data_IF_338960675303
#
_entry.id   IF_338960675303
#
_cell.length_a   1.000
_cell.length_b   1.000
_cell.length_c   1.000
_cell.angle_alpha   90.00
_cell.angle_beta   90.00
_cell.angle_gamma   90.00
#
_symmetry.space_group_name_H-M   'P 1'
#
loop_
_entity.id
_entity.type
_entity.pdbx_description
1 polymer ?
#
# COMPACT_ATOMS: atom_id res chain seq x y z
N UNK A 1 12.53 11.96 2.58
CA UNK A 1 11.77 13.19 3.04
C UNK A 1 10.86 12.90 1.78
N UNK A 2 9.35 12.55 1.80
CA UNK A 2 8.52 12.68 0.35
C UNK A 2 7.64 12.99 1.13
N UNK A 3 6.75 14.01 0.29
CA UNK A 3 5.65 14.88 0.49
C UNK A 3 4.84 14.51 -0.55
N UNK A 4 3.14 15.18 0.08
CA UNK A 4 2.07 14.58 -0.53
C UNK A 4 1.30 15.88 -0.37
N UNK A 5 1.02 16.54 -1.98
CA UNK A 5 0.02 17.66 -2.03
C UNK A 5 -1.57 16.96 -1.57
N UNK A 6 -2.03 17.06 -1.15
CA UNK A 6 -3.18 16.85 -1.27
C UNK A 6 -4.90 17.82 -1.69
N UNK A 7 -5.31 16.88 -2.80
CA UNK A 7 -6.49 18.03 -3.44
C UNK A 7 -7.74 17.54 -2.55
N UNK A 8 -8.13 18.57 -1.51
CA UNK A 8 -9.90 18.11 -1.07
C UNK A 8 -10.65 19.97 -1.61
N UNK A 9 -11.33 20.14 -2.50
CA UNK A 9 -11.87 21.16 -2.75
C UNK A 9 -13.54 20.82 -1.98
N UNK A 10 -13.73 21.72 -0.39
CA UNK A 10 -15.12 21.49 0.01
C UNK A 10 -16.25 22.29 -1.29
N UNK A 11 -16.84 21.57 -1.13
CA UNK A 11 -17.93 22.50 -1.84
C UNK A 11 -19.15 22.43 -0.76
N UNK A 12 -19.27 23.59 -0.49
CA UNK A 12 -20.64 24.46 0.48
C UNK A 12 -20.35 25.82 1.26
N UNK A 13 -20.62 26.55 0.67
CA UNK A 13 -21.69 27.84 1.08
C UNK A 13 -21.42 28.74 0.65
N UNK A 14 -22.60 29.19 -0.51
CA UNK A 14 -22.81 30.47 -0.87
C UNK A 14 -23.51 31.40 0.17
N UNK A 15 -22.84 32.54 1.03
CA UNK A 15 -23.99 33.62 1.14
C UNK A 15 -22.61 34.89 1.12
N UNK A 16 -22.86 35.77 0.78
CA UNK A 16 -22.63 37.12 0.36
C UNK A 16 -22.45 37.89 1.61
N UNK A 17 -21.21 38.74 2.19
CA UNK A 17 -21.08 39.82 2.37
C UNK A 17 -19.75 40.48 2.96
N UNK A 18 -19.88 41.71 1.88
CA UNK A 18 -18.32 42.24 1.59
C UNK A 18 -17.64 42.72 3.46
N UNK A 19 -16.51 41.86 3.21
CA UNK A 19 -15.10 42.78 3.73
C UNK A 19 -13.70 42.66 3.11
N UNK A 20 -12.97 43.55 3.19
CA UNK A 20 -11.68 43.51 2.88
C UNK A 20 -11.07 42.58 3.92
N UNK A 21 -10.49 41.44 3.08
CA UNK A 21 -9.84 41.03 4.19
C UNK A 21 -8.15 40.27 3.50
N UNK A 22 -7.27 40.12 3.42
CA UNK A 22 -6.33 39.57 2.96
C UNK A 22 -6.53 37.96 2.33
N UNK A 23 -6.19 37.75 1.20
CA UNK A 23 -5.98 36.04 0.90
C UNK A 23 -5.14 35.87 1.95
N UNK A 24 -5.67 34.95 2.63
CA UNK A 24 -4.66 34.36 3.50
C UNK A 24 -4.82 32.80 2.40
N UNK A 25 -3.11 33.01 1.97
CA UNK A 25 -3.04 32.17 1.36
C UNK A 25 -2.70 30.84 2.08
N UNK A 26 -3.66 29.61 2.17
CA UNK A 26 -3.93 28.78 2.74
C UNK A 26 -2.59 28.09 2.34
N UNK A 27 -1.21 28.15 3.15
CA UNK A 27 -0.37 27.46 2.94
C UNK A 27 -0.50 25.74 3.37
N UNK A 28 -1.10 25.03 2.35
CA UNK A 28 -0.74 23.22 2.43
C UNK A 28 0.82 23.35 3.34
N UNK A 29 0.68 22.71 4.72
CA UNK A 29 1.40 22.38 5.53
C UNK A 29 1.82 20.79 4.88
N UNK A 30 3.09 20.88 4.38
CA UNK A 30 3.48 19.74 4.38
C UNK A 30 3.55 18.75 5.05
N UNK A 31 2.74 17.54 4.69
CA UNK A 31 2.76 16.73 5.55
C UNK A 31 4.11 15.64 5.75
N UNK A 32 4.90 14.86 6.55
CA UNK A 32 5.94 13.84 6.67
C UNK A 32 5.24 12.86 7.38
N UNK A 33 5.89 11.98 6.62
CA UNK A 33 5.57 10.48 7.50
C UNK A 33 6.82 9.52 6.97
N UNK A 34 7.01 8.98 8.60
CA UNK A 34 8.29 7.77 8.29
C UNK A 34 7.48 6.54 8.03
N UNK A 35 8.02 5.72 7.72
CA UNK A 35 7.42 4.09 6.89
C UNK A 35 8.62 3.09 7.42
N UNK A 36 7.90 1.46 7.07
CA UNK A 36 9.03 0.56 6.76
C UNK A 36 8.32 0.01 5.88
N UNK A 37 9.16 -0.86 5.20
CA UNK A 37 9.16 -1.49 4.16
C UNK A 37 9.43 -3.04 4.38
N UNK A 38 9.06 -3.63 3.82
CA UNK A 38 8.79 -5.37 3.42
C UNK A 38 8.97 -5.93 1.80
N UNK A 39 10.22 -6.29 1.56
CA UNK A 39 10.54 -6.70 0.21
C UNK A 39 9.42 -8.03 0.12
N UNK A 40 9.20 -8.04 -1.23
CA UNK A 40 8.70 -9.85 -1.96
C UNK A 40 9.62 -10.56 -2.43
N UNK A 41 9.86 -12.11 -1.85
CA UNK A 41 10.72 -12.73 -2.52
C UNK A 41 10.33 -13.42 -3.01
N UNK A 42 9.76 -13.29 -4.06
CA UNK A 42 9.10 -14.55 -5.22
C UNK A 42 10.02 -15.64 -5.43
N UNK A 43 10.87 -15.87 -5.59
CA UNK A 43 12.18 -17.12 -5.68
C UNK A 43 11.53 -17.99 -4.51
N UNK A 44 11.31 -17.19 -3.05
CA UNK A 44 11.16 -18.11 -1.90
C UNK A 44 9.71 -18.75 -2.02
N UNK A 45 8.78 -18.24 -2.47
CA UNK A 45 7.42 -18.79 -2.70
C UNK A 45 6.73 -17.71 -3.07
N UNK A 46 6.21 -18.06 -4.27
CA UNK A 46 4.42 -17.03 -4.63
C UNK A 46 3.98 -16.94 -3.59
N UNK A 47 3.31 -17.80 -2.74
CA UNK A 47 2.90 -17.20 -1.70
C UNK A 47 3.45 -15.64 -0.38
N UNK A 48 4.60 -15.73 -1.01
CA UNK A 48 5.28 -14.19 -0.51
C UNK A 48 4.44 -13.21 -0.76
N UNK A 49 3.62 -13.28 -1.90
CA UNK A 49 2.37 -12.22 -2.30
C UNK A 49 1.40 -12.12 -1.22
N UNK A 50 1.19 -13.00 -0.13
CA UNK A 50 0.08 -12.89 0.84
C UNK A 50 0.63 -12.08 2.04
N UNK A 51 0.06 -10.83 2.15
CA UNK A 51 0.05 -10.30 3.44
C UNK A 51 -0.10 -10.96 4.72
N UNK A 52 -0.97 -11.70 4.90
CA UNK A 52 -1.29 -12.91 5.58
C UNK A 52 -0.91 -14.07 5.44
N UNK A 53 -0.52 -14.76 6.51
CA UNK A 53 -0.23 -16.30 5.63
C UNK A 53 -1.87 -17.52 5.75
N UNK A 54 -2.64 -16.44 7.07
CA UNK A 54 -3.60 -17.39 7.09
C UNK A 54 -4.77 -16.92 6.75
N UNK A 55 -5.90 -17.31 5.56
CA UNK A 55 -7.27 -17.08 5.53
C UNK A 55 -7.56 -17.08 6.87
N UNK A 56 -7.73 -16.73 8.26
CA UNK A 56 -8.57 -16.64 9.22
C UNK A 56 -10.42 -17.07 8.83
N UNK A 57 -10.87 -18.52 8.83
CA UNK A 57 -12.00 -18.89 8.39
C UNK A 57 -13.13 -17.80 9.15
N UNK A 58 -13.72 -17.03 8.43
CA UNK A 58 -14.78 -16.62 8.77
C UNK A 58 -16.39 -17.70 9.03
N UNK A 59 -15.71 -18.42 10.41
CA UNK A 59 -16.79 -19.51 10.15
C UNK A 59 -16.86 -19.60 11.88
N UNK A 60 -16.70 -19.12 12.94
CA UNK A 60 -17.15 -19.25 14.21
C UNK A 60 -18.18 -18.56 15.02
N UNK A 61 -19.09 -18.90 14.03
CA UNK A 61 -20.75 -18.43 14.25
C UNK A 61 -21.35 -20.19 14.02
N UNK A 62 -20.74 -21.30 14.28
CA UNK A 62 -21.65 -22.54 14.72
C UNK A 62 -20.83 -23.03 15.63
N UNK A 63 -21.39 -22.84 17.16
CA UNK A 63 -21.51 -24.11 18.28
C UNK A 63 -20.66 -24.97 18.08
N UNK A 64 -19.72 -25.04 18.76
CA UNK A 64 -19.28 -26.00 19.53
C UNK A 64 -19.33 -25.74 21.08
N UNK A 65 -20.01 -26.95 22.02
CA UNK A 65 -20.11 -27.30 23.04
C UNK A 65 -18.39 -27.68 23.58
N UNK A 66 -18.35 -27.15 24.96
CA UNK A 66 -17.50 -27.26 25.78
C UNK A 66 -16.77 -28.52 25.87
N UNK A 67 -15.71 -28.71 25.61
CA UNK A 67 -14.21 -29.79 25.61
C UNK A 67 -12.80 -28.23 25.77
N UNK A 68 -12.33 -28.53 27.09
CA UNK A 68 -11.15 -27.99 28.03
C UNK A 68 -9.81 -28.82 27.73
N UNK A 69 -9.05 -29.19 26.67
CA UNK A 69 -7.89 -29.24 27.02
C UNK A 69 -7.11 -29.24 25.57
N UNK A 70 -6.51 -28.20 25.52
CA UNK A 70 -5.15 -27.85 24.20
C UNK A 70 -4.76 -26.27 24.00
N UNK A 71 -4.14 -25.41 24.76
CA UNK A 71 -3.72 -24.81 24.47
C UNK A 71 -2.50 -24.55 23.70
N UNK A 72 -2.64 -24.70 22.70
CA UNK A 72 -1.51 -24.76 21.65
C UNK A 72 -1.41 -23.01 21.46
N UNK A 73 -0.70 -22.07 22.31
CA UNK A 73 0.01 -20.80 21.76
C UNK A 73 0.59 -20.84 20.09
N UNK A 74 0.01 -20.93 19.23
CA UNK A 74 0.63 -20.21 17.99
C UNK A 74 0.94 -18.96 18.28
N UNK A 75 2.33 -18.61 18.52
CA UNK A 75 2.29 -17.36 18.81
C UNK A 75 2.27 -16.26 17.15
N UNK A 76 0.56 -15.40 17.14
CA UNK A 76 0.09 -14.89 16.21
C UNK A 76 1.35 -13.98 15.74
N UNK A 77 2.19 -13.74 14.71
CA UNK A 77 2.82 -12.64 14.35
C UNK A 77 1.44 -11.81 13.68
N UNK A 78 1.34 -10.97 14.60
CA UNK A 78 0.23 -10.04 13.20
C UNK A 78 0.70 -9.21 12.39
N UNK A 79 0.82 -9.47 11.01
CA UNK A 79 1.64 -8.56 10.39
C UNK A 79 1.31 -6.86 10.58
N UNK A 80 1.95 -6.28 10.35
CA UNK A 80 2.16 -4.61 10.41
C UNK A 80 1.14 -4.09 9.60
N UNK A 81 1.14 -4.92 8.14
CA UNK A 81 0.31 -4.47 7.13
C UNK A 81 -1.37 -4.42 7.58
N UNK A 82 -1.69 -4.86 8.89
CA UNK A 82 -3.25 -5.22 8.93
C UNK A 82 -3.79 -6.54 8.61
N UNK A 83 -4.60 -6.59 8.12
CA UNK A 83 -5.75 -8.00 7.67
C UNK A 83 -6.23 -7.71 5.87
N UNK A 84 -6.02 -8.54 5.27
CA UNK A 84 -6.75 -8.86 4.14
C UNK A 84 -6.69 -10.07 3.17
N UNK A 85 -7.52 -10.30 2.68
CA UNK A 85 -7.86 -11.43 2.00
C UNK A 85 -6.25 -11.83 0.74
N UNK A 86 -6.01 -13.24 0.49
CA UNK A 86 -5.53 -13.27 -0.59
C UNK A 86 -6.16 -12.94 -2.08
N UNK A 87 -7.31 -13.50 -2.26
CA UNK A 87 -8.07 -12.31 -3.70
C UNK A 87 -7.70 -10.68 -3.41
N UNK A 88 -8.01 -10.36 -2.49
CA UNK A 88 -7.51 -8.74 -2.63
C UNK A 88 -5.95 -8.38 -2.60
N UNK A 89 -5.10 -9.34 -2.35
CA UNK A 89 -3.58 -9.18 -2.29
C UNK A 89 -3.54 -9.54 -3.80
N UNK A 90 -4.15 -10.12 -4.41
CA UNK A 90 -3.76 -10.49 -5.80
C UNK A 90 -4.47 -9.29 -6.57
N UNK A 91 -5.45 -8.71 -6.29
CA UNK A 91 -6.14 -7.83 -6.85
C UNK A 91 -5.34 -6.60 -6.77
N UNK A 92 -4.34 -5.84 -6.11
CA UNK A 92 -3.57 -4.66 -5.88
C UNK A 92 -2.66 -5.53 -6.37
N UNK A 93 -1.88 -6.55 -6.27
CA UNK A 93 -0.69 -6.67 -7.17
C UNK A 93 -0.77 -7.07 -8.41
N UNK A 94 -2.06 -7.05 -9.10
CA UNK A 94 -2.26 -7.01 -10.58
C UNK A 94 -2.48 -5.69 -11.34
N UNK A 95 -2.50 -4.41 -10.92
CA UNK A 95 -2.28 -3.38 -10.70
C UNK A 95 -1.23 -2.96 -10.81
N UNK A 96 -0.51 -3.39 -10.60
CA UNK A 96 1.24 -2.84 -10.67
C UNK A 96 1.60 -3.60 -11.99
N UNK A 97 2.36 -2.51 -12.39
CA UNK A 97 3.78 -3.14 -13.53
C UNK A 97 3.77 -4.39 -13.69
N UNK A 98 4.61 -5.22 -12.69
CA UNK A 98 4.82 -6.17 -12.24
C UNK A 98 3.57 -7.61 -13.23
N UNK A 99 2.37 -7.54 -12.86
CA UNK A 99 0.69 -8.15 -13.68
C UNK A 99 0.34 -7.94 -14.03
N UNK A 100 0.38 -6.40 -14.16
CA UNK A 100 -0.63 -5.72 -15.05
C UNK A 100 -1.07 -6.25 -16.61
N UNK A 101 -0.61 -7.25 -17.09
CA UNK A 101 -0.80 -8.21 -18.33
C UNK A 101 -1.27 -9.27 -18.25
N UNK A 102 -2.01 -9.54 -17.25
CA UNK A 102 -2.51 -10.75 -16.58
C UNK A 102 -4.13 -9.99 -16.66
N UNK A 103 -4.90 -11.31 -17.80
CA UNK A 103 -6.05 -10.88 -17.65
C UNK A 103 -7.34 -11.70 -16.76
N UNK A 104 -6.75 -12.44 -15.98
CA UNK A 104 -6.90 -12.94 -14.88
C UNK A 104 -6.29 -13.00 -13.26
N UNK A 105 -6.57 -12.52 -12.33
CA UNK A 105 -5.69 -12.74 -10.96
C UNK A 105 -5.80 -14.12 -10.66
N UNK A 106 -6.78 -15.10 -11.21
CA UNK A 106 -5.92 -16.32 -11.13
C UNK A 106 -5.03 -17.05 -11.61
N UNK A 107 -4.70 -16.49 -12.75
CA UNK A 107 -3.50 -16.61 -13.47
C UNK A 107 -1.99 -16.27 -12.80
N UNK A 108 -2.26 -15.31 -12.11
CA UNK A 108 -0.83 -14.75 -11.38
C UNK A 108 -0.09 -15.95 -10.36
N UNK A 109 -0.90 -16.23 -9.89
CA UNK A 109 -0.20 -17.57 -8.48
C UNK A 109 0.38 -18.39 -9.06
N UNK A 110 -0.62 -19.13 -10.17
CA UNK A 110 -0.50 -20.69 -10.90
C UNK A 110 0.62 -20.34 -11.52
N UNK A 111 0.97 -18.90 -12.52
CA UNK A 111 2.17 -18.63 -13.08
C UNK A 111 3.62 -18.90 -12.33
N UNK A 112 3.19 -18.00 -11.23
CA UNK A 112 4.19 -17.94 -10.46
C UNK A 112 4.63 -18.92 -9.73
N UNK A 113 3.56 -20.25 -9.13
CA UNK A 113 4.49 -21.55 -9.03
C UNK A 113 4.12 -22.68 -9.79
N UNK A 114 4.06 -21.93 -10.97
CA UNK A 114 4.92 -23.09 -12.25
C UNK A 114 5.54 -22.73 -13.18
N UNK A 115 6.10 -21.00 -13.40
CA UNK A 115 6.84 -21.02 -14.17
C UNK A 115 8.34 -20.36 -13.69
N UNK A 116 9.30 -21.01 -13.28
CA UNK A 116 10.51 -20.41 -12.57
C UNK A 116 11.17 -19.00 -13.79
N UNK A 117 11.02 -19.25 -15.09
CA UNK A 117 11.67 -18.66 -16.07
C UNK A 117 11.31 -17.42 -15.87
N UNK A 118 9.11 -16.96 -15.91
CA UNK A 118 8.91 -15.85 -15.66
C UNK A 118 9.25 -15.76 -14.28
N UNK A 119 9.50 -15.93 -12.89
CA UNK A 119 10.08 -15.60 -11.88
C UNK A 119 11.05 -15.34 -11.35
N UNK A 120 12.22 -15.54 -12.74
CA UNK A 120 13.57 -15.33 -12.96
C UNK A 120 13.59 -13.77 -13.62
N UNK A 121 12.50 -13.43 -14.58
CA UNK A 121 12.60 -12.77 -15.44
C UNK A 121 12.01 -11.53 -14.66
N UNK A 122 11.05 -11.60 -14.05
CA UNK A 122 9.86 -10.75 -12.85
C UNK A 122 11.06 -10.45 -12.09
N UNK A 123 12.06 -10.85 -11.22
CA UNK A 123 12.80 -10.69 -10.02
C UNK A 123 13.88 -9.46 -11.25
N UNK A 124 14.33 -9.69 -11.99
CA UNK A 124 15.59 -9.15 -12.54
C UNK A 124 14.96 -7.68 -12.95
N UNK A 125 13.50 -7.52 -13.69
CA UNK A 125 12.91 -6.30 -13.85
C UNK A 125 12.46 -5.66 -12.53
N UNK A 126 11.82 -6.03 -11.18
CA UNK A 126 10.91 -5.62 -10.56
C UNK A 126 11.82 -6.03 -9.70
N UNK A 127 11.53 -4.59 -8.95
CA UNK A 127 11.70 -5.30 -6.75
C UNK A 127 10.16 -5.12 -6.16
N UNK A 128 9.30 -6.14 -5.69
CA UNK A 128 8.01 -5.73 -4.72
C UNK A 128 8.29 -5.70 -3.61
N UNK A 129 7.78 -5.06 -3.28
CA UNK A 129 7.81 -4.03 -1.69
C UNK A 129 6.07 -4.20 -1.18
N UNK A 130 5.69 -4.26 0.16
CA UNK A 130 4.92 -3.64 1.06
C UNK A 130 5.28 -1.97 1.72
N UNK A 131 4.59 -1.51 1.53
CA UNK A 131 4.90 -0.16 2.13
C UNK A 131 3.82 0.48 3.61
N UNK A 132 4.13 0.48 4.74
CA UNK A 132 3.21 0.79 5.94
C UNK A 132 4.25 2.45 6.41
N UNK A 133 3.20 3.24 6.05
CA UNK A 133 3.29 4.60 6.70
C UNK A 133 3.39 4.35 8.72
N UNK A 134 4.20 4.44 9.71
CA UNK A 134 4.34 4.13 10.66
C UNK A 134 4.47 5.36 11.63
N UNK A 135 4.53 7.01 11.64
CA UNK A 135 4.41 7.62 11.82
C UNK A 135 4.15 8.99 11.34
N UNK A 136 2.95 9.99 11.94
CA UNK A 136 3.58 11.57 11.06
C UNK A 136 4.70 11.95 12.06
N UNK A 137 5.59 12.90 11.73
CA UNK A 137 7.15 13.41 11.61
C UNK A 137 6.95 14.23 12.17
N UNK A 138 6.00 15.60 11.50
CA UNK A 138 5.94 17.30 11.63
C UNK A 138 4.93 17.80 11.97
N UNK A 139 3.81 16.73 11.93
CA UNK A 139 2.33 17.24 12.90
C UNK A 139 1.62 16.06 14.04
N UNK A 140 0.86 16.18 14.36
CA UNK A 140 -0.49 15.31 15.12
C UNK A 140 -0.87 14.67 14.27
N UNK A 141 -1.61 13.31 14.32
CA UNK A 141 -2.61 12.92 13.60
C UNK A 141 -4.02 12.99 13.66
N UNK A 142 -4.49 14.16 14.49
CA UNK A 142 -5.63 14.77 14.91
C UNK A 142 -5.77 16.09 13.69
N UNK A 143 -4.29 16.46 13.34
CA UNK A 143 -3.85 17.95 12.90
C UNK A 143 -3.69 17.82 11.33
N UNK A 144 -3.23 16.22 10.83
CA UNK A 144 -3.49 16.09 9.45
C UNK A 144 -4.43 15.81 8.60
N UNK A 145 -5.54 15.47 9.24
CA UNK A 145 -6.66 14.90 8.68
C UNK A 145 -6.29 13.88 7.46
N UNK A 146 -5.21 12.81 7.64
CA UNK A 146 -5.41 12.31 6.77
C UNK A 146 -4.88 10.48 7.70
N UNK A 147 -5.62 9.56 7.02
CA UNK A 147 -4.81 8.26 7.69
C UNK A 147 -3.97 7.79 6.96
N UNK A 148 -2.95 7.23 8.08
CA UNK A 148 -2.17 6.51 7.85
C UNK A 148 -2.52 4.84 7.89
N UNK A 149 -3.37 4.30 8.23
CA UNK A 149 -3.66 2.66 8.70
C UNK A 149 -3.48 1.94 7.77
N UNK A 150 -3.73 2.46 6.32
CA UNK A 150 -3.26 1.42 5.44
C UNK A 150 -2.01 1.12 5.20
N UNK A 151 -1.66 0.42 4.03
CA UNK A 151 -0.18 0.11 3.37
C UNK A 151 -0.36 0.63 2.02
N UNK A 152 0.87 0.50 0.97
CA UNK A 152 1.07 0.08 -0.30
C UNK A 152 1.19 -0.96 -0.45
N UNK A 153 1.18 -1.19 -1.97
CA UNK A 153 1.63 -2.08 -2.86
C UNK A 153 2.36 -1.72 -3.78
N UNK A 154 3.75 -1.93 -4.01
CA UNK A 154 4.59 -1.06 -4.34
C UNK A 154 5.44 -1.60 -5.27
N UNK A 155 5.58 -1.52 -6.72
CA UNK A 155 6.18 -2.11 -7.66
C UNK A 155 7.39 -0.70 -8.21
N UNK A 156 8.45 -1.11 -7.78
CA UNK A 156 9.83 -0.70 -9.01
C UNK A 156 10.27 -1.50 -10.20
N UNK A 157 10.34 -0.33 -10.97
CA UNK A 157 10.98 -1.08 -11.96
C UNK A 157 12.45 -0.62 -12.13
N UNK A 158 13.43 -1.66 -11.97
CA UNK A 158 15.24 -1.32 -11.73
C UNK A 158 15.20 -0.49 -12.35
N UNK A 159 15.34 -0.76 -13.95
CA UNK A 159 15.70 -0.06 -14.96
C UNK A 159 15.74 1.19 -14.91
N UNK A 160 14.39 1.96 -14.33
CA UNK A 160 14.19 3.20 -14.66
C UNK A 160 14.01 3.75 -12.95
N UNK A 161 14.11 3.03 -12.76
CA UNK A 161 13.90 3.97 -11.23
C UNK A 161 12.28 4.17 -10.67
N UNK A 162 11.61 4.17 -11.65
CA UNK A 162 9.92 4.48 -11.54
C UNK A 162 9.34 3.65 -10.06
N UNK A 163 8.96 4.01 -9.34
CA UNK A 163 8.65 3.46 -8.48
C UNK A 163 6.74 3.75 -8.77
N UNK A 164 5.53 2.74 -8.84
CA UNK A 164 4.35 2.59 -8.87
C UNK A 164 3.72 1.85 -7.53
N UNK A 165 2.76 2.70 -6.93
CA UNK A 165 2.46 1.67 -5.71
C UNK A 165 0.61 2.01 -5.43
N UNK A 166 0.22 1.12 -4.77
CA UNK A 166 -1.90 1.58 -4.72
C UNK A 166 -1.73 1.02 -3.80
N UNK A 167 -2.17 2.44 -2.47
CA UNK A 167 -2.77 2.06 -1.05
C UNK A 167 -3.89 1.21 -1.10
N UNK A 168 -3.50 0.68 -0.04
CA UNK A 168 -4.90 -0.07 0.47
C UNK A 168 -4.86 -0.36 2.40
N UNK A 169 -6.75 0.52 2.39
CA UNK A 169 -7.28 0.68 3.63
C UNK A 169 -8.59 -0.01 2.98
N UNK A 170 -9.41 -0.88 4.24
CA UNK A 170 -11.01 -1.29 3.94
C UNK A 170 -11.73 0.45 4.20
N UNK A 171 -11.12 1.28 5.20
CA UNK A 171 -11.82 2.27 5.24
C UNK A 171 -11.72 3.23 4.46
N UNK A 172 -11.22 3.32 3.32
CA UNK A 172 -10.52 4.41 2.01
C UNK A 172 -10.98 3.74 0.80
N UNK A 173 -10.93 5.13 0.02
CA UNK A 173 -11.12 5.13 -1.53
C UNK A 173 -10.24 4.00 -2.43
N UNK A 174 -10.55 2.49 -2.51
CA UNK A 174 -9.53 1.62 -3.22
C UNK A 174 -9.03 2.39 -4.02
N UNK A 175 -7.53 1.75 -4.69
CA UNK A 175 -6.44 2.04 -5.72
C UNK A 175 -5.95 3.69 -5.94
N UNK A 176 -6.06 3.80 -5.05
CA UNK A 176 -4.99 5.54 -5.03
C UNK A 176 -3.84 5.09 -5.21
N UNK A 177 -3.41 5.58 -6.95
CA UNK A 177 -2.13 5.35 -7.36
C UNK A 177 -0.93 6.46 -6.51
N UNK A 178 0.00 6.00 -6.23
CA UNK A 178 1.49 6.70 -5.98
C UNK A 178 2.06 6.45 -7.44
N UNK A 179 2.83 7.13 -7.98
CA UNK A 179 3.52 7.41 -8.92
C UNK A 179 4.90 8.29 -8.42
N UNK A 180 5.89 7.50 -8.55
CA UNK A 180 7.30 8.66 -8.24
C UNK A 180 7.97 7.98 -9.35
N UNK A 181 9.24 8.95 -9.43
CA UNK A 181 10.19 9.25 -10.47
C UNK A 181 11.34 9.44 -9.56
N UNK A 182 12.47 8.91 -10.55
CA UNK A 182 14.06 8.94 -9.37
C UNK A 182 14.08 10.49 -10.02
N UNK A 183 14.57 11.52 -9.15
CA UNK A 183 15.38 12.68 -9.39
C UNK A 183 17.05 12.68 -9.19
N UNK A 184 17.65 12.69 -10.71
CA UNK A 184 19.10 12.86 -10.38
C UNK A 184 19.73 12.00 -11.13
N UNK A 185 20.87 12.07 -11.97
CA UNK A 185 21.13 11.42 -12.56
C UNK A 185 22.22 9.74 -12.64
N UNK A 186 22.75 10.04 -10.88
CA UNK A 186 23.74 9.34 -10.36
C UNK A 186 23.57 8.57 -9.08
N UNK A 187 22.73 8.00 -9.08
CA UNK A 187 22.02 6.88 -8.35
C UNK A 187 21.80 6.78 -6.90
N UNK A 188 21.12 8.29 -6.51
CA UNK A 188 20.65 9.22 -5.29
C UNK A 188 20.16 10.05 -5.85
N UNK A 189 18.34 9.35 -5.79
CA UNK A 189 17.08 10.62 -6.21
C UNK A 189 15.94 9.98 -5.27
N UNK A 190 16.21 11.40 -4.22
CA UNK A 190 14.73 11.43 -4.01
C UNK A 190 13.54 12.07 -5.02
N UNK A 191 12.82 10.98 -4.93
CA UNK A 191 11.37 11.27 -5.81
C UNK A 191 10.46 12.62 -5.32
N UNK A 192 10.28 14.03 -5.89
CA UNK A 192 8.99 14.33 -5.74
C UNK A 192 7.62 13.62 -6.26
N UNK A 193 6.85 13.98 -5.50
CA UNK A 193 5.35 13.64 -5.63
C UNK A 193 4.43 14.44 -6.22
N UNK A 194 3.59 14.20 -7.14
CA UNK A 194 2.12 15.37 -7.37
C UNK A 194 1.06 13.78 -7.14
N UNK A 195 -0.05 13.95 -6.22
CA UNK A 195 -1.04 13.54 -6.27
C UNK A 195 -2.42 13.85 -7.36
N UNK A 196 -2.37 13.33 -8.05
CA UNK A 196 -3.91 13.65 -8.85
C UNK A 196 -4.88 12.81 -8.29
#
# INVERSE_FOLDING_TARGET
>A
MMQADGLFNNLNKTQDQHTSSEAKLSSTTMIITAWEGETINLKKSAHELWTNQSEDEENDFKIRDFDTSRSNSTKRTNSIFGKTSHSNDLIYWSKTKAFIHFKSIDNIFDTLSNDADFVENLNDQFVLMRWKETNFVNCDSTQSGLSIQGFYYVCLEKRTGIIEAFYYDPASLPYQKLSLKPIGTNGYGFGSMTIL
#
